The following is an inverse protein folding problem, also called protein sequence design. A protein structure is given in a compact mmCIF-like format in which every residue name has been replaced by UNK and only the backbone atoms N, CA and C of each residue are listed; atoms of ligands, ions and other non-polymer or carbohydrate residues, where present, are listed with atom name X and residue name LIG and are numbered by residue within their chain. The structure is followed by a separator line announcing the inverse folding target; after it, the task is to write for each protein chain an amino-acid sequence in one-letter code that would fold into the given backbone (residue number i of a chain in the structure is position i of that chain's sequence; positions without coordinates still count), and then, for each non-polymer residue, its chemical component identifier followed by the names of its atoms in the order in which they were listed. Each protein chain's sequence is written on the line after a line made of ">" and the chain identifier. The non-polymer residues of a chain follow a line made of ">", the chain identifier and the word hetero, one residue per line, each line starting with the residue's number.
data_IF_745181669758
#
_entry.id   IF_745181669758
#
_cell.length_a   1.000
_cell.length_b   1.000
_cell.length_c   1.000
_cell.angle_alpha   90.00
_cell.angle_beta   90.00
_cell.angle_gamma   90.00
#
_symmetry.space_group_name_H-M   'P 1'
#
loop_
_entity.id
_entity.type
_entity.pdbx_description
1 polymer ?
#
# COMPACT_ATOMS: atom_id res chain seq x y z
N UNK A 1 30.88 38.53 68.75
CA UNK A 1 31.88 37.35 68.03
C UNK A 1 30.17 36.30 68.03
N UNK A 2 29.74 36.07 69.24
CA UNK A 2 28.28 35.15 69.12
C UNK A 2 27.33 35.78 67.68
N UNK A 3 27.17 36.55 67.48
CA UNK A 3 26.35 36.86 66.74
C UNK A 3 27.03 36.97 64.68
N UNK A 4 28.15 37.12 64.98
CA UNK A 4 28.92 36.75 63.43
C UNK A 4 29.11 34.77 63.12
N UNK A 5 29.03 34.25 63.95
CA UNK A 5 29.14 32.91 63.76
C UNK A 5 27.64 32.31 63.39
N UNK A 6 26.59 32.86 63.76
CA UNK A 6 25.40 32.49 63.58
C UNK A 6 24.97 32.76 62.26
N UNK A 7 25.16 34.52 62.05
CA UNK A 7 24.82 34.42 60.12
C UNK A 7 25.65 34.03 59.33
N UNK A 8 26.87 34.03 59.58
CA UNK A 8 27.83 32.55 58.61
C UNK A 8 27.47 31.49 59.13
N UNK A 9 26.80 30.54 59.96
CA UNK A 9 25.93 29.48 59.92
C UNK A 9 24.74 29.49 58.93
N UNK A 10 24.00 30.54 59.00
CA UNK A 10 22.86 30.62 58.51
C UNK A 10 22.72 30.88 57.16
N UNK A 11 24.20 31.41 56.50
CA UNK A 11 24.16 31.77 54.73
C UNK A 11 25.12 30.25 54.25
N UNK A 12 25.45 29.57 55.35
CA UNK A 12 26.09 28.03 55.13
C UNK A 12 24.97 26.94 54.98
N UNK A 13 24.04 27.26 55.86
CA UNK A 13 22.60 26.29 55.34
C UNK A 13 21.95 26.79 54.18
N UNK A 14 21.84 27.88 53.95
CA UNK A 14 21.27 28.70 52.92
C UNK A 14 21.72 28.56 51.79
N UNK A 15 23.16 28.02 51.73
CA UNK A 15 23.91 27.84 50.85
C UNK A 15 23.67 26.48 49.94
N UNK A 16 23.67 25.66 51.15
CA UNK A 16 23.65 24.00 51.16
C UNK A 16 22.44 23.37 50.87
N UNK A 17 21.12 24.02 50.86
CA UNK A 17 20.12 24.36 50.57
C UNK A 17 19.90 24.62 49.08
N UNK A 18 20.40 25.98 48.68
CA UNK A 18 20.32 26.09 47.01
C UNK A 18 21.37 24.78 45.88
N UNK A 19 22.43 24.65 46.55
CA UNK A 19 23.13 23.31 45.78
C UNK A 19 22.66 22.10 45.58
N UNK A 20 21.49 21.73 46.92
CA UNK A 20 20.43 20.47 46.52
C UNK A 20 19.00 20.72 45.49
N UNK A 21 18.93 21.63 45.15
CA UNK A 21 17.75 22.01 43.96
C UNK A 21 18.20 21.90 42.37
N UNK A 22 19.10 21.71 42.22
CA UNK A 22 19.04 21.19 40.72
C UNK A 22 19.90 20.27 40.47
N UNK A 23 19.30 19.23 40.87
CA UNK A 23 19.78 17.93 40.26
C UNK A 23 18.40 17.57 39.16
N UNK A 24 19.05 17.24 38.01
CA UNK A 24 19.14 16.59 36.51
C UNK A 24 17.45 16.31 36.41
N UNK A 25 17.29 15.29 37.10
CA UNK A 25 15.99 14.57 37.41
C UNK A 25 15.22 15.31 38.14
N UNK A 26 14.91 16.75 38.91
CA UNK A 26 14.09 17.25 39.14
C UNK A 26 13.22 17.84 37.88
N UNK A 27 14.30 18.34 36.94
CA UNK A 27 14.01 19.15 36.08
C UNK A 27 13.62 18.07 34.51
N UNK A 28 13.69 16.99 34.58
CA UNK A 28 13.77 15.57 33.52
C UNK A 28 12.54 15.24 34.02
N UNK A 29 12.00 15.61 35.14
CA UNK A 29 10.04 14.46 35.84
C UNK A 29 9.61 14.16 34.05
N UNK A 30 9.54 13.39 33.54
CA UNK A 30 8.64 12.52 33.02
C UNK A 30 7.21 12.75 33.00
N UNK A 31 6.17 13.99 32.65
CA UNK A 31 4.76 13.89 33.36
C UNK A 31 3.97 12.40 33.20
N UNK A 32 3.82 12.21 34.23
CA UNK A 32 2.93 10.89 34.62
C UNK A 32 1.47 10.75 33.36
N UNK A 33 1.28 11.50 33.40
CA UNK A 33 -0.30 11.74 31.92
C UNK A 33 0.17 11.59 30.61
N UNK A 34 1.47 11.91 30.63
CA UNK A 34 2.29 12.14 28.87
C UNK A 34 3.17 10.89 28.66
N UNK A 35 2.74 10.40 27.40
CA UNK A 35 3.23 8.99 27.31
C UNK A 35 4.60 9.53 26.51
N UNK A 36 5.53 9.09 26.92
CA UNK A 36 6.93 9.54 26.04
C UNK A 36 7.98 7.74 26.37
N UNK A 37 8.62 8.26 24.99
CA UNK A 37 9.64 7.12 24.91
C UNK A 37 9.90 6.12 25.47
N UNK A 38 9.85 6.76 26.92
CA UNK A 38 10.80 6.22 28.18
C UNK A 38 9.56 4.73 28.40
N UNK A 39 8.63 5.55 28.78
CA UNK A 39 7.18 4.74 29.48
C UNK A 39 6.77 4.04 28.64
N UNK A 40 6.75 4.08 26.93
CA UNK A 40 6.04 3.44 26.57
C UNK A 40 6.59 1.84 25.72
N UNK A 41 5.78 1.24 25.57
CA UNK A 41 6.43 0.09 25.31
C UNK A 41 6.67 -0.97 25.91
N UNK A 42 5.85 -1.01 27.25
CA UNK A 42 6.04 -2.05 27.88
C UNK A 42 5.62 -3.31 28.26
N UNK A 43 4.44 -3.16 27.86
CA UNK A 43 3.84 -4.67 27.08
C UNK A 43 3.30 -5.03 25.50
N UNK A 44 2.86 -5.95 25.88
CA UNK A 44 2.92 -6.28 24.40
C UNK A 44 1.14 -5.97 23.34
N UNK A 45 0.27 -5.10 23.93
CA UNK A 45 -0.26 -4.08 23.40
C UNK A 45 -0.07 -2.54 23.28
N UNK A 46 1.08 -2.36 24.23
CA UNK A 46 1.35 -0.89 23.53
C UNK A 46 2.32 -0.86 22.31
N UNK A 47 3.08 -2.51 22.10
CA UNK A 47 3.94 -2.31 21.42
C UNK A 47 3.36 -2.84 19.98
N UNK A 48 1.97 -3.26 20.23
CA UNK A 48 1.03 -3.65 18.97
C UNK A 48 0.12 -2.54 18.29
N UNK A 49 0.21 -1.54 19.24
CA UNK A 49 -0.49 -0.46 19.38
C UNK A 49 0.93 0.87 18.28
N UNK A 50 2.21 0.24 18.65
CA UNK A 50 3.09 1.07 18.29
C UNK A 50 3.09 0.55 16.13
N UNK A 51 2.88 -0.96 16.44
CA UNK A 51 2.59 -1.86 14.75
C UNK A 51 1.51 -1.31 14.30
N UNK A 52 0.33 -0.65 14.66
CA UNK A 52 -0.81 -0.01 14.23
C UNK A 52 -0.33 0.86 13.71
N UNK A 53 0.40 1.70 14.26
CA UNK A 53 0.86 3.12 14.00
C UNK A 53 2.09 3.06 12.56
N UNK A 54 2.51 1.86 12.25
CA UNK A 54 3.10 1.52 11.22
C UNK A 54 2.08 1.12 9.99
N UNK A 55 1.31 0.63 10.05
CA UNK A 55 -0.12 -0.16 9.15
C UNK A 55 -0.63 1.44 8.93
N UNK A 56 -1.23 2.51 9.88
CA UNK A 56 -1.61 3.63 9.80
C UNK A 56 -0.52 4.94 8.72
N UNK A 57 0.78 4.48 8.87
CA UNK A 57 1.40 5.25 7.61
C UNK A 57 1.48 5.12 6.41
N UNK A 58 1.10 3.72 5.95
CA UNK A 58 0.93 3.32 4.68
C UNK A 58 0.01 3.83 4.23
N UNK A 59 -0.99 4.50 4.65
CA UNK A 59 -2.58 5.55 4.03
C UNK A 59 -2.23 6.51 3.62
N UNK A 60 -1.28 6.76 3.83
CA UNK A 60 -0.57 8.45 3.09
C UNK A 60 -1.19 7.94 1.55
N UNK A 61 -1.87 8.85 1.34
CA UNK A 61 -2.79 8.62 -0.32
C UNK A 61 -1.55 8.74 -1.37
N UNK A 62 -0.56 8.98 -0.85
CA UNK A 62 0.51 9.17 -2.33
C UNK A 62 1.56 7.81 -1.98
N UNK A 63 1.41 7.07 -1.35
CA UNK A 63 2.69 6.29 -1.13
C UNK A 63 2.49 5.14 -1.84
N UNK A 64 1.11 4.62 -1.41
CA UNK A 64 0.99 2.44 -1.74
C UNK A 64 0.16 2.70 -2.28
N UNK A 65 -0.99 3.69 -3.01
CA UNK A 65 -2.12 3.43 -4.06
C UNK A 65 -1.17 3.66 -5.69
N UNK A 66 0.27 3.45 -5.82
CA UNK A 66 1.33 3.75 -7.01
C UNK A 66 0.37 4.26 -8.28
N UNK A 67 -0.74 4.77 -8.39
CA UNK A 67 -1.02 5.05 -9.70
C UNK A 67 -0.19 5.97 -9.81
N UNK A 68 -0.20 7.03 -9.46
CA UNK A 68 1.13 8.43 -9.74
C UNK A 68 2.14 7.49 -10.37
N UNK A 69 2.75 6.52 -9.60
CA UNK A 69 4.30 6.15 -10.03
C UNK A 69 4.28 4.86 -11.18
N UNK A 70 2.97 4.22 -10.89
CA UNK A 70 3.30 2.99 -12.06
C UNK A 70 2.27 3.30 -13.34
N UNK A 71 1.10 3.47 -13.23
CA UNK A 71 -0.04 3.61 -14.25
C UNK A 71 0.45 4.89 -15.34
N UNK A 72 1.21 6.06 -14.84
CA UNK A 72 1.29 7.10 -15.35
C UNK A 72 2.30 7.02 -15.78
N UNK A 73 3.44 6.13 -15.67
CA UNK A 73 4.85 6.08 -16.00
C UNK A 73 4.63 5.20 -17.13
N UNK A 74 3.42 4.95 -17.81
CA UNK A 74 2.99 3.94 -18.55
C UNK A 74 2.57 4.12 -19.27
N UNK A 75 2.03 3.49 -20.79
CA UNK A 75 1.47 3.40 -21.79
C UNK A 75 -0.25 3.05 -21.54
N UNK A 76 -0.09 3.35 -20.41
CA UNK A 76 -2.04 2.14 -20.08
C UNK A 76 -3.08 3.12 -19.41
N UNK A 77 -2.24 4.53 -18.83
CA UNK A 77 -3.03 5.36 -18.44
C UNK A 77 -2.24 7.07 -19.04
N UNK A 78 -3.05 8.24 -18.94
CA UNK A 78 -3.02 9.49 -19.07
C UNK A 78 -3.55 10.19 -17.57
N UNK A 79 -2.04 10.99 -17.66
CA UNK A 79 -2.79 11.92 -16.39
C UNK A 79 -4.63 12.17 -16.11
N UNK A 80 -4.89 12.68 -17.54
CA UNK A 80 -6.22 13.26 -17.21
C UNK A 80 -6.65 14.25 -16.70
N UNK A 81 -8.21 14.57 -15.90
CA UNK A 81 -8.21 15.77 -15.76
C UNK A 81 -7.72 17.17 -16.70
N UNK A 82 -7.56 18.81 -16.89
CA UNK A 82 -6.99 19.42 -17.89
C UNK A 82 -5.89 19.65 -17.22
N UNK A 83 -5.47 19.92 -18.61
CA UNK A 83 -3.48 20.50 -18.05
C UNK A 83 -3.14 21.78 -17.38
N UNK A 84 -4.10 22.26 -16.96
CA UNK A 84 -3.74 23.46 -16.23
C UNK A 84 -3.81 22.71 -14.51
N UNK A 85 -4.46 21.31 -14.15
CA UNK A 85 -4.89 20.88 -12.83
C UNK A 85 -3.91 19.97 -12.79
N UNK A 86 -2.86 20.12 -11.65
CA UNK A 86 -2.38 19.45 -11.13
C UNK A 86 -0.75 19.11 -11.76
N UNK A 87 0.09 20.31 -12.08
CA UNK A 87 0.80 20.28 -13.33
C UNK A 87 1.94 19.03 -13.00
N UNK A 88 2.46 18.96 -11.39
CA UNK A 88 2.78 17.91 -11.14
C UNK A 88 2.65 16.36 -11.97
N UNK A 89 1.56 15.96 -11.88
CA UNK A 89 1.36 14.46 -12.18
C UNK A 89 1.26 14.65 -13.95
N UNK A 90 1.23 15.73 -14.70
CA UNK A 90 1.70 15.80 -16.04
C UNK A 90 2.80 15.53 -16.00
N UNK A 91 3.87 16.01 -15.34
CA UNK A 91 5.35 15.63 -15.64
C UNK A 91 5.89 14.18 -15.16
N UNK A 92 5.55 13.68 -14.54
CA UNK A 92 4.74 12.15 -14.46
C UNK A 92 4.58 11.45 -15.44
N UNK A 93 3.54 11.85 -16.27
CA UNK A 93 2.73 10.93 -17.01
C UNK A 93 3.68 10.97 -18.26
N UNK A 94 4.09 12.55 -18.05
CA UNK A 94 5.67 12.71 -19.69
C UNK A 94 6.57 12.81 -18.92
N UNK A 95 6.92 11.69 -18.47
CA UNK A 95 8.36 11.21 -18.09
C UNK A 95 9.22 13.15 -18.65
N UNK A 96 8.70 14.15 -17.50
CA UNK A 96 9.41 15.32 -17.31
C UNK A 96 9.84 15.43 -15.55
N UNK A 97 9.38 14.42 -15.01
CA UNK A 97 10.05 14.42 -13.92
C UNK A 97 11.50 15.26 -13.47
N UNK A 98 11.26 15.90 -12.30
CA UNK A 98 12.71 16.30 -11.51
C UNK A 98 12.88 16.45 -10.58
N UNK A 99 13.94 15.87 -9.44
CA UNK A 99 14.54 15.21 -8.50
C UNK A 99 13.73 16.44 -7.28
N UNK A 100 14.11 17.70 -8.03
CA UNK A 100 12.83 18.61 -7.20
C UNK A 100 11.48 18.59 -6.85
N UNK A 101 11.13 17.41 -7.50
CA UNK A 101 9.59 17.49 -7.78
C UNK A 101 8.79 17.39 -6.31
N UNK A 102 7.80 18.12 -5.97
CA UNK A 102 7.31 17.50 -4.57
C UNK A 102 6.66 16.04 -4.36
N UNK A 103 6.23 15.30 -5.13
CA UNK A 103 5.82 13.97 -5.11
C UNK A 103 6.89 13.37 -5.01
N UNK A 104 8.38 13.52 -5.59
CA UNK A 104 9.03 12.64 -5.47
C UNK A 104 9.71 12.71 -3.68
N UNK A 105 9.75 13.62 -3.31
CA UNK A 105 9.46 14.20 -1.77
C UNK A 105 8.46 14.20 -0.54
N UNK A 106 7.77 14.01 -1.27
CA UNK A 106 6.13 12.98 -0.86
C UNK A 106 6.26 11.37 -0.69
N UNK A 107 6.81 10.60 -1.70
CA UNK A 107 7.28 9.65 -1.36
C UNK A 107 8.19 8.79 -1.08
N UNK A 108 9.52 9.92 -0.74
CA UNK A 108 10.77 10.02 -0.10
C UNK A 108 9.87 9.42 1.25
N UNK A 109 9.73 11.05 1.81
CA UNK A 109 9.19 11.49 3.16
C UNK A 109 8.45 10.11 4.09
N UNK A 110 7.48 9.50 3.06
CA UNK A 110 6.55 8.54 3.89
C UNK A 110 6.91 7.56 3.55
N UNK A 111 8.19 7.00 3.24
CA UNK A 111 8.19 5.61 3.24
C UNK A 111 9.71 6.01 4.14
N UNK A 112 10.35 6.85 4.37
CA UNK A 112 11.32 6.92 5.70
C UNK A 112 10.19 7.03 6.85
N UNK A 113 9.21 7.31 6.79
CA UNK A 113 8.34 7.74 7.94
C UNK A 113 7.62 6.34 8.47
N UNK A 114 7.51 5.20 7.55
CA UNK A 114 7.04 4.07 7.50
C UNK A 114 7.95 3.47 8.35
N UNK A 115 9.59 3.63 7.51
CA UNK A 115 10.68 3.03 8.02
C UNK A 115 10.91 3.42 9.50
N UNK A 116 10.92 4.41 9.78
CA UNK A 116 11.12 5.14 11.11
C UNK A 116 10.27 4.55 12.52
N UNK A 117 8.40 4.75 11.80
CA UNK A 117 8.06 3.85 12.60
C UNK A 117 8.43 2.48 13.39
N UNK A 118 8.53 1.50 12.04
CA UNK A 118 9.00 0.35 11.78
C UNK A 118 10.24 0.18 12.92
N UNK A 119 11.59 0.87 12.76
CA UNK A 119 12.41 0.77 13.72
C UNK A 119 12.23 0.86 15.05
N UNK A 120 11.44 2.10 15.04
CA UNK A 120 11.13 2.05 16.57
C UNK A 120 10.36 0.59 17.27
N UNK A 121 9.48 0.47 16.52
CA UNK A 121 8.59 -1.15 16.96
C UNK A 121 9.59 -2.25 17.52
N UNK A 122 10.50 -2.52 16.17
CA UNK A 122 11.66 -3.78 16.37
C UNK A 122 12.86 -3.27 17.43
N UNK A 123 13.07 -1.80 17.64
CA UNK A 123 14.42 -1.73 18.54
C UNK A 123 13.87 -1.69 19.74
N UNK A 124 12.29 -1.29 20.40
CA UNK A 124 11.71 -1.33 21.61
C UNK A 124 11.14 -2.69 21.81
N UNK A 125 11.12 -3.66 21.16
CA UNK A 125 10.44 -4.93 21.62
C UNK A 125 11.79 -5.82 22.43
N UNK A 126 12.62 -5.38 22.36
CA UNK A 126 13.40 -5.82 23.22
C UNK A 126 13.95 -5.81 24.80
N UNK A 127 12.92 -4.35 25.21
CA UNK A 127 12.54 -4.48 26.39
C UNK A 127 10.98 -4.37 26.95
N UNK A 128 10.29 -4.78 25.86
CA UNK A 128 9.00 -5.54 25.93
C UNK A 128 8.43 -6.71 26.56
N UNK A 129 7.56 -6.63 28.16
CA UNK A 129 7.40 -7.87 28.40
C UNK A 129 6.40 -8.00 27.72
N UNK A 130 5.84 -9.38 27.69
CA UNK A 130 4.15 -10.37 27.03
C UNK A 130 4.92 -11.75 26.90
N UNK A 131 4.37 -12.50 26.35
CA UNK A 131 4.51 -13.57 25.22
C UNK A 131 5.29 -13.49 24.09
N UNK A 132 6.93 -14.32 24.38
CA UNK A 132 7.85 -13.50 23.00
C UNK A 132 7.14 -14.27 22.05
N UNK A 133 6.00 -15.30 21.24
CA UNK A 133 5.57 -15.48 20.02
C UNK A 133 5.12 -14.01 20.04
N UNK A 134 3.99 -13.63 20.55
CA UNK A 134 3.46 -11.95 20.08
C UNK A 134 4.23 -11.51 19.79
N UNK A 135 5.07 -10.95 20.72
CA UNK A 135 6.44 -10.21 20.66
C UNK A 135 7.06 -10.06 19.02
N UNK A 136 6.79 -11.56 18.43
CA UNK A 136 8.02 -11.79 17.75
C UNK A 136 7.34 -11.46 16.04
N UNK A 137 5.99 -12.60 16.38
CA UNK A 137 4.87 -11.73 15.10
C UNK A 137 4.35 -10.34 15.14
N UNK A 138 4.47 -9.29 15.89
CA UNK A 138 5.15 -8.12 15.97
C UNK A 138 6.05 -7.28 15.37
N UNK A 139 7.00 -7.83 15.46
CA UNK A 139 7.81 -7.32 15.16
C UNK A 139 8.54 -7.68 13.60
N UNK A 140 8.06 -9.01 12.71
CA UNK A 140 8.12 -9.62 12.12
C UNK A 140 6.70 -8.99 11.03
N UNK A 141 6.07 -8.60 11.13
CA UNK A 141 4.99 -7.44 10.21
C UNK A 141 5.94 -6.15 10.27
N UNK A 142 6.02 -5.10 11.74
CA UNK A 142 7.18 -4.70 11.18
C UNK A 142 8.06 -4.90 10.16
N UNK A 143 9.06 -5.66 10.23
CA UNK A 143 9.93 -5.68 9.66
C UNK A 143 9.49 -5.84 7.95
N UNK A 144 8.54 -6.88 7.48
CA UNK A 144 7.74 -6.51 6.44
C UNK A 144 7.80 -5.54 5.99
N UNK A 145 6.76 -4.39 6.71
CA UNK A 145 6.16 -3.34 6.56
C UNK A 145 7.81 -2.05 5.99
N UNK A 146 8.30 -2.67 6.94
CA UNK A 146 9.82 -1.81 6.26
C UNK A 146 10.81 -2.20 4.98
N UNK A 147 11.01 -3.93 4.96
CA UNK A 147 10.83 -4.15 3.54
C UNK A 147 10.39 -3.74 2.60
N UNK A 148 9.03 -3.40 2.80
CA UNK A 148 8.27 -3.04 1.47
C UNK A 148 8.45 -1.52 1.04
N UNK A 149 8.58 -0.67 2.54
CA UNK A 149 8.96 0.39 2.30
C UNK A 149 10.16 0.79 1.57
N UNK A 150 11.73 0.19 1.95
CA UNK A 150 12.78 -0.28 0.80
C UNK A 150 12.43 -0.61 -0.16
N UNK A 151 11.76 -1.21 -0.33
CA UNK A 151 11.46 -2.38 -2.14
C UNK A 151 10.85 -0.97 -3.09
N UNK A 152 10.08 -0.07 -2.33
CA UNK A 152 9.70 1.64 -3.29
C UNK A 152 10.76 2.20 -3.00
N UNK A 153 11.61 2.24 -2.11
CA UNK A 153 12.59 3.11 -2.17
C UNK A 153 14.29 2.92 -2.94
N UNK A 154 14.38 1.89 -3.39
CA UNK A 154 15.64 1.04 -3.82
C UNK A 154 15.04 0.96 -5.39
N UNK A 155 14.18 0.86 -5.45
CA UNK A 155 13.23 0.92 -7.12
C UNK A 155 13.11 2.15 -7.81
N UNK A 156 12.57 3.16 -6.68
CA UNK A 156 12.89 4.36 -7.37
C UNK A 156 13.93 4.99 -7.43
N UNK A 157 14.10 5.16 -6.51
CA UNK A 157 15.65 6.16 -5.79
C UNK A 157 17.20 5.26 -6.66
N UNK A 158 17.41 4.41 -6.84
CA UNK A 158 18.46 3.31 -6.31
C UNK A 158 19.52 3.41 -5.13
N UNK A 159 20.36 3.83 -4.94
CA UNK A 159 21.09 4.39 -3.71
C UNK A 159 20.35 5.39 -2.29
N UNK A 160 20.14 4.96 -1.37
CA UNK A 160 19.20 5.56 -0.68
C UNK A 160 19.88 5.13 0.67
N UNK A 161 20.01 5.95 1.99
CA UNK A 161 20.16 5.86 3.32
C UNK A 161 19.84 4.84 3.88
N UNK A 162 20.40 4.05 4.21
CA UNK A 162 20.24 2.60 5.53
C UNK A 162 19.83 3.09 6.57
N UNK A 163 18.53 3.13 7.21
CA UNK A 163 17.78 3.18 8.38
C UNK A 163 17.31 1.84 8.63
N UNK A 164 18.16 0.79 9.73
CA UNK A 164 17.57 -0.12 10.23
C UNK A 164 17.76 -0.07 11.15
N UNK A 165 17.40 0.82 12.60
CA UNK A 165 17.14 1.30 13.99
C UNK A 165 16.71 2.55 13.83
N UNK A 166 16.45 2.33 15.10
CA UNK A 166 15.84 4.01 15.65
C UNK A 166 16.85 5.19 15.82
N UNK A 167 16.78 6.00 15.12
CA UNK A 167 17.44 7.28 15.32
C UNK A 167 17.21 8.80 15.47
N UNK A 168 18.21 9.03 16.53
CA UNK A 168 18.04 10.44 16.91
C UNK A 168 17.97 11.23 16.12
N UNK A 169 17.46 12.68 16.76
CA UNK A 169 17.39 13.20 15.52
C UNK A 169 19.00 14.17 14.82
N UNK A 170 20.21 13.96 15.40
CA UNK A 170 21.31 14.06 15.60
C UNK A 170 22.05 13.76 14.77
N UNK A 171 21.64 12.21 14.17
CA UNK A 171 22.08 11.00 13.64
C UNK A 171 21.25 11.09 12.47
N UNK A 172 20.60 11.81 11.42
CA UNK A 172 19.91 11.61 11.07
C UNK A 172 20.51 12.34 9.31
N UNK A 173 22.24 12.57 9.65
CA UNK A 173 22.99 13.27 8.67
C UNK A 173 23.38 12.01 8.04
N UNK A 174 22.78 11.05 7.14
CA UNK A 174 22.98 9.59 6.42
C UNK A 174 23.44 10.46 5.05
N UNK A 175 24.28 9.71 4.75
CA UNK A 175 24.75 8.81 3.15
C UNK A 175 24.17 8.11 2.63
N UNK A 176 23.85 8.12 1.47
CA UNK A 176 23.23 7.11 0.56
C UNK A 176 23.79 5.50 0.76
N UNK A 177 23.36 4.78 1.09
CA UNK A 177 24.03 3.27 1.47
C UNK A 177 23.74 3.05 -0.02
N UNK A 178 24.77 1.76 -0.47
CA UNK A 178 25.07 1.21 -1.88
C UNK A 178 23.76 0.34 -2.07
N UNK A 179 23.00 0.43 -2.96
CA UNK A 179 21.81 -0.25 -3.91
C UNK A 179 21.52 -2.18 -3.08
N UNK A 180 22.98 -2.63 -2.99
CA UNK A 180 22.98 -4.08 -2.40
C UNK A 180 22.86 -4.43 -0.89
N UNK A 181 23.38 -3.05 -0.48
CA UNK A 181 23.49 -3.15 1.46
C UNK A 181 21.79 -3.35 1.14
N UNK A 182 20.73 -2.19 0.59
CA UNK A 182 19.40 -2.01 0.71
C UNK A 182 18.84 -3.56 0.49
N UNK A 183 19.19 -4.03 -1.29
CA UNK A 183 18.79 -5.48 -0.84
C UNK A 183 18.83 -6.24 -0.06
N UNK A 184 20.25 -6.26 0.71
CA UNK A 184 20.61 -7.58 1.76
C UNK A 184 19.43 -7.25 2.81
N UNK A 185 18.85 -5.93 3.28
CA UNK A 185 18.33 -5.53 4.19
C UNK A 185 16.81 -5.95 4.05
N UNK A 186 16.39 -5.50 3.06
CA UNK A 186 15.00 -6.31 2.50
C UNK A 186 14.88 -7.65 2.64
N UNK A 187 16.09 -8.67 1.85
CA UNK A 187 15.90 -10.02 2.28
C UNK A 187 16.10 -10.40 3.33
N UNK A 188 16.48 -9.94 4.80
CA UNK A 188 16.95 -9.92 5.65
C UNK A 188 15.16 -9.82 6.60
N UNK A 189 15.01 -8.73 6.32
CA UNK A 189 13.38 -8.76 7.19
C UNK A 189 12.49 -9.70 6.41
N UNK A 190 12.49 -9.96 5.45
CA UNK A 190 11.46 -11.07 4.64
C UNK A 190 11.63 -12.48 4.95
N UNK A 191 12.72 -12.56 5.31
CA UNK A 191 13.13 -13.87 5.69
C UNK A 191 12.63 -14.09 7.10
N UNK A 192 13.26 -13.15 8.09
CA UNK A 192 12.88 -13.70 9.41
C UNK A 192 10.84 -13.73 9.30
N UNK A 193 10.59 -12.75 8.32
CA UNK A 193 9.08 -12.69 8.58
C UNK A 193 8.31 -13.91 8.27
N UNK A 194 9.24 -14.32 7.65
CA UNK A 194 8.42 -15.94 6.74
C UNK A 194 7.96 -17.05 7.93
N UNK A 195 7.88 -16.98 9.28
CA UNK A 195 7.33 -17.64 10.14
C UNK A 195 5.76 -17.17 10.36
N UNK A 196 5.66 -15.91 9.89
CA UNK A 196 4.30 -15.13 10.25
C UNK A 196 2.93 -16.29 9.99
N UNK A 197 1.91 -16.35 10.49
CA UNK A 197 0.73 -17.30 10.64
C UNK A 197 -0.13 -17.11 8.97
N UNK A 198 -0.52 -17.94 8.54
CA UNK A 198 -1.12 -18.01 6.96
C UNK A 198 -2.38 -17.41 7.18
N UNK A 199 -3.28 -16.89 6.51
CA UNK A 199 -4.50 -16.25 6.32
C UNK A 199 -5.14 -17.27 7.22
N UNK A 200 -5.26 -18.44 7.53
CA UNK A 200 -6.24 -19.10 8.20
C UNK A 200 -5.53 -19.24 9.33
N UNK A 201 -5.32 -18.78 9.83
CA UNK A 201 -4.07 -18.71 11.17
C UNK A 201 -4.43 -17.51 11.82
N UNK A 202 -5.05 -16.17 10.88
CA UNK A 202 -4.78 -15.05 11.58
C UNK A 202 -6.22 -15.19 11.97
N UNK A 203 -6.73 -14.15 13.34
CA UNK A 203 -8.01 -14.19 13.83
C UNK A 203 -8.19 -12.53 13.35
N UNK A 204 -8.10 -11.93 12.87
CA UNK A 204 -8.22 -10.70 11.80
C UNK A 204 -7.66 -10.21 10.52
N UNK A 205 -8.37 -9.76 9.86
CA UNK A 205 -8.06 -9.31 8.44
C UNK A 205 -7.28 -8.45 8.57
N UNK A 206 -6.32 -8.07 7.57
CA UNK A 206 -5.94 -6.28 7.12
C UNK A 206 -4.36 -7.31 7.55
N UNK A 207 -3.96 -8.20 8.80
CA UNK A 207 -2.58 -8.71 8.91
C UNK A 207 -1.60 -9.43 7.83
N UNK A 208 -0.26 -9.20 8.07
CA UNK A 208 0.67 -9.61 7.00
C UNK A 208 0.65 -11.12 7.76
N UNK A 209 0.73 -11.55 6.08
CA UNK A 209 0.63 -13.58 6.39
C UNK A 209 1.91 -14.03 5.80
N UNK A 210 2.24 -14.91 6.24
CA UNK A 210 3.12 -15.40 5.50
C UNK A 210 3.25 -15.78 3.73
N UNK A 211 2.32 -15.72 3.46
CA UNK A 211 1.98 -15.48 2.37
C UNK A 211 2.20 -13.77 1.55
N UNK A 212 1.53 -13.13 2.15
CA UNK A 212 2.39 -11.67 1.61
C UNK A 212 3.77 -11.80 1.82
N UNK A 213 4.45 -12.24 3.01
CA UNK A 213 5.99 -12.52 2.90
C UNK A 213 6.32 -12.98 1.36
N UNK A 214 6.49 -14.10 1.83
CA UNK A 214 6.80 -15.04 0.53
C UNK A 214 6.49 -14.31 -1.16
N UNK A 215 5.02 -13.82 -0.96
CA UNK A 215 4.94 -12.88 -2.46
C UNK A 215 5.97 -11.80 -2.44
N UNK A 216 5.76 -10.96 -1.09
CA UNK A 216 7.15 -9.87 -1.66
C UNK A 216 8.47 -10.34 -1.95
N UNK A 217 8.82 -11.80 -0.97
CA UNK A 217 10.43 -11.78 -1.64
C UNK A 217 10.48 -12.27 -3.19
N UNK A 218 9.71 -12.99 -3.22
CA UNK A 218 9.54 -13.41 -4.92
C UNK A 218 9.44 -12.38 -5.76
N UNK A 219 8.53 -11.25 -5.46
CA UNK A 219 8.90 -10.10 -6.35
C UNK A 219 9.99 -9.38 -6.33
N UNK A 220 10.67 -9.48 -4.90
CA UNK A 220 12.27 -8.97 -4.63
C UNK A 220 12.93 -9.76 -5.57
N UNK A 221 12.96 -10.94 -5.41
CA UNK A 221 14.03 -11.71 -6.16
C UNK A 221 14.05 -11.92 -7.50
N UNK A 222 12.34 -11.96 -8.23
CA UNK A 222 12.44 -11.86 -9.66
C UNK A 222 12.98 -9.82 -9.90
N UNK A 223 12.74 -9.18 -9.29
CA UNK A 223 13.15 -8.25 -9.83
C UNK A 223 15.10 -8.31 -9.98
N UNK A 224 15.85 -8.80 -8.38
CA UNK A 224 17.22 -9.30 -8.48
C UNK A 224 17.63 -10.41 -9.93
N UNK A 225 16.71 -10.97 -10.80
CA UNK A 225 16.66 -12.26 -11.80
C UNK A 225 17.45 -13.22 -10.66
N UNK A 226 16.76 -13.39 -9.51
CA UNK A 226 17.51 -14.89 -8.76
C UNK A 226 16.65 -15.77 -9.25
N UNK A 227 16.18 -16.08 -10.33
CA UNK A 227 14.73 -16.91 -10.85
C UNK A 227 14.61 -17.94 -9.95
N UNK A 228 15.97 -18.81 -9.60
CA UNK A 228 15.54 -20.05 -8.71
C UNK A 228 14.61 -19.76 -6.76
N UNK A 229 15.21 -18.73 -6.83
CA UNK A 229 14.60 -17.92 -5.17
C UNK A 229 13.42 -17.67 -5.52
N UNK A 230 12.71 -16.96 -6.26
CA UNK A 230 11.94 -16.84 -7.01
C UNK A 230 11.00 -17.48 -7.19
N UNK A 231 11.03 -18.76 -7.92
CA UNK A 231 10.47 -19.67 -7.86
C UNK A 231 9.98 -20.52 -6.52
N UNK A 232 11.14 -20.74 -6.18
CA UNK A 232 11.14 -21.27 -4.46
C UNK A 232 9.83 -20.62 -3.86
N UNK A 233 9.61 -19.28 -3.55
CA UNK A 233 9.20 -18.31 -2.86
C UNK A 233 7.81 -18.28 -3.52
N UNK A 234 7.47 -17.90 -4.59
CA UNK A 234 5.77 -18.37 -5.16
C UNK A 234 5.78 -19.84 -4.96
N UNK A 235 6.25 -20.86 -5.14
CA UNK A 235 5.93 -22.09 -4.72
C UNK A 235 5.19 -22.06 -3.37
N UNK A 236 5.75 -21.62 -2.69
CA UNK A 236 5.31 -21.74 -1.20
C UNK A 236 3.72 -21.30 -0.97
N UNK A 237 3.93 -19.60 -1.88
CA UNK A 237 2.38 -19.30 -1.91
C UNK A 237 1.16 -20.04 -2.64
N UNK A 238 1.45 -20.44 -3.51
CA UNK A 238 0.57 -21.17 -4.75
C UNK A 238 0.47 -22.55 -3.76
N UNK A 239 1.21 -23.58 -2.95
CA UNK A 239 1.21 -24.90 -2.56
C UNK A 239 0.62 -24.65 -1.31
N UNK A 240 0.33 -23.30 -0.89
CA UNK A 240 -0.04 -23.30 0.44
C UNK A 240 -1.98 -23.77 0.40
N UNK A 241 -2.43 -23.18 -0.72
CA UNK A 241 -4.08 -23.87 -0.99
C UNK A 241 -4.79 -22.10 -0.21
N UNK A 242 -3.89 -21.58 0.26
CA UNK A 242 -4.98 -20.08 0.69
C UNK A 242 -5.51 -19.29 0.06
N UNK A 243 -4.76 -18.98 -0.92
CA UNK A 243 -5.57 -17.87 -2.01
C UNK A 243 -5.98 -18.74 -3.80
N UNK A 244 -7.26 -17.99 -4.18
CA UNK A 244 -7.64 -18.87 -4.93
C UNK A 244 -8.14 -17.51 -6.15
N UNK A 245 -7.99 -17.53 -7.56
CA UNK A 245 -8.79 -16.42 -8.18
C UNK A 245 -10.11 -16.49 -7.85
N UNK A 246 -10.71 -15.29 -7.65
CA UNK A 246 -12.06 -14.68 -7.09
C UNK A 246 -12.95 -15.12 -9.10
N UNK A 247 -14.17 -15.85 -9.17
CA UNK A 247 -14.55 -16.22 -10.24
C UNK A 247 -15.17 -14.80 -11.42
N UNK A 248 -15.52 -13.74 -10.39
CA UNK A 248 -15.52 -12.75 -10.78
C UNK A 248 -15.12 -11.32 -10.70
N UNK A 249 -14.16 -11.25 -11.76
CA UNK A 249 -12.99 -10.28 -11.75
C UNK A 249 -13.43 -8.92 -11.43
N UNK A 250 -14.29 -8.09 -11.20
CA UNK A 250 -15.59 -7.22 -10.82
C UNK A 250 -15.72 -7.34 -9.47
N UNK A 251 -16.13 -8.34 -9.27
CA UNK A 251 -15.56 -8.08 -7.39
C UNK A 251 -14.50 -7.68 -6.81
N UNK A 252 -13.22 -8.17 -7.66
CA UNK A 252 -12.34 -7.79 -6.56
C UNK A 252 -11.89 -6.24 -6.43
N UNK A 253 -12.87 -5.09 -6.97
CA UNK A 253 -13.23 -3.78 -7.32
C UNK A 253 -13.81 -3.08 -6.08
N UNK A 254 -14.70 -3.96 -5.61
CA UNK A 254 -15.58 -3.41 -5.06
C UNK A 254 -15.51 -3.80 -3.65
N UNK A 255 -15.97 -2.57 -2.52
CA UNK A 255 -16.06 -3.05 -1.25
C UNK A 255 -16.17 -4.38 -0.35
N UNK A 256 -17.31 -5.33 -1.26
CA UNK A 256 -17.73 -6.54 -0.57
C UNK A 256 -16.72 -7.12 -0.65
N UNK A 257 -15.70 -7.16 -2.02
CA UNK A 257 -14.29 -8.01 -2.47
C UNK A 257 -13.15 -7.46 -1.56
N UNK A 258 -13.06 -6.82 -0.46
CA UNK A 258 -11.87 -6.38 0.04
C UNK A 258 -11.40 -8.10 1.21
N UNK A 259 -10.58 -8.11 1.06
CA UNK A 259 -9.95 -9.24 1.81
C UNK A 259 -10.23 -9.93 1.53
N UNK A 260 -11.14 -10.79 0.19
CA UNK A 260 -11.03 -11.70 -0.59
C UNK A 260 -9.91 -12.82 -0.67
N UNK A 261 -10.58 -14.03 -1.08
CA UNK A 261 -9.76 -15.34 -1.56
C UNK A 261 -8.31 -15.30 -2.41
N UNK A 262 -8.28 -13.93 -3.28
CA UNK A 262 -7.61 -13.45 -4.00
C UNK A 262 -6.76 -11.71 -3.19
N UNK A 263 -6.58 -11.61 -2.32
CA UNK A 263 -6.07 -10.98 -1.67
C UNK A 263 -5.31 -11.54 -0.60
N UNK A 264 -3.71 -10.98 -1.49
CA UNK A 264 -2.68 -11.11 -0.69
C UNK A 264 -2.25 -10.33 0.24
N UNK A 265 -2.54 -9.44 0.08
CA UNK A 265 -2.02 -8.34 0.82
C UNK A 265 -2.90 -6.44 0.78
N UNK A 266 -3.60 -5.93 1.28
CA UNK A 266 -4.18 -4.82 1.13
C UNK A 266 -4.17 -3.65 2.35
N UNK A 267 -3.87 -2.62 1.98
CA UNK A 267 -3.90 -1.65 2.65
C UNK A 267 -5.28 -1.13 3.24
N UNK A 268 -5.34 -1.32 4.65
CA UNK A 268 -6.68 -1.42 5.42
C UNK A 268 -7.08 0.01 5.20
N UNK A 269 -8.11 0.32 4.98
CA UNK A 269 -9.05 2.08 5.15
C UNK A 269 -10.01 1.82 5.82
N UNK A 270 -10.47 2.53 6.44
CA UNK A 270 -11.84 3.18 7.54
C UNK A 270 -11.90 4.45 7.96
N UNK A 271 -13.47 4.48 7.56
CA UNK A 271 -13.70 5.60 7.80
C UNK A 271 -14.59 5.89 9.05
N UNK A 272 -15.50 6.94 9.91
CA UNK A 272 -16.06 6.78 10.69
C UNK A 272 -15.88 6.79 12.27
N UNK A 273 -14.22 6.96 11.94
CA UNK A 273 -13.70 6.56 13.37
C UNK A 273 -13.18 8.11 13.96
N UNK A 274 -13.98 8.09 15.70
CA UNK A 274 -14.27 8.86 16.52
C UNK A 274 -12.48 9.55 16.63
N UNK A 275 -11.42 9.05 16.65
CA UNK A 275 -10.15 10.08 16.60
C UNK A 275 -9.68 10.37 15.26
N UNK A 276 -10.06 10.36 14.04
CA UNK A 276 -9.15 10.52 12.89
C UNK A 276 -10.07 10.02 11.90
N UNK A 277 -9.26 10.39 10.54
CA UNK A 277 -10.00 10.33 9.34
C UNK A 277 -8.89 9.13 9.10
N UNK A 278 -9.54 7.82 8.64
CA UNK A 278 -8.67 6.78 8.02
C UNK A 278 -9.33 6.36 6.71
N UNK A 279 -9.78 7.12 6.31
CA UNK A 279 -9.88 6.71 4.50
C UNK A 279 -9.03 7.19 3.24
N UNK A 280 -9.34 6.61 2.47
CA UNK A 280 -9.04 7.15 1.23
C UNK A 280 -9.01 8.18 0.29
N UNK A 281 -8.79 8.81 -0.43
CA UNK A 281 -8.85 9.64 -1.51
C UNK A 281 -8.62 9.42 -2.86
N UNK A 282 -8.07 8.28 -3.38
CA UNK A 282 -7.76 8.23 -3.95
C UNK A 282 -8.56 7.62 -4.93
N UNK A 283 -9.41 7.00 -4.66
CA UNK A 283 -11.05 7.07 -5.79
C UNK A 283 -11.34 8.30 -6.47
N UNK A 284 -11.31 9.03 -5.21
CA UNK A 284 -11.54 10.61 -5.67
C UNK A 284 -10.95 11.24 -6.91
N UNK A 285 -9.88 11.58 -6.46
CA UNK A 285 -8.77 12.00 -7.90
C UNK A 285 -9.41 10.94 -9.34
N UNK A 286 -9.24 9.62 -9.27
CA UNK A 286 -9.66 8.86 -10.61
C UNK A 286 -10.55 8.79 -11.02
N UNK A 287 -12.14 8.65 -9.55
CA UNK A 287 -13.00 8.44 -10.68
C UNK A 287 -13.36 10.09 -11.72
N UNK A 288 -14.34 9.73 -12.96
CA UNK A 288 -14.70 10.57 -13.82
C UNK A 288 -14.92 12.01 -13.49
N UNK A 289 -14.39 12.93 -13.67
CA UNK A 289 -14.72 14.15 -13.89
C UNK A 289 -15.92 14.85 -14.33
N UNK A 290 -16.94 14.58 -13.09
CA UNK A 290 -18.40 14.63 -13.70
C UNK A 290 -18.99 15.16 -12.46
N UNK A 291 -20.15 16.06 -12.74
CA UNK A 291 -20.93 16.59 -11.47
C UNK A 291 -21.63 15.52 -10.86
N UNK A 292 -22.07 14.35 -11.89
CA UNK A 292 -22.63 13.41 -11.45
C UNK A 292 -21.83 11.99 -11.02
N UNK A 293 -20.77 12.67 -11.32
CA UNK A 293 -19.99 11.24 -10.71
C UNK A 293 -19.16 11.63 -10.07
N UNK A 294 -19.04 12.80 -9.35
CA UNK A 294 -18.15 13.15 -8.05
C UNK A 294 -16.52 13.11 -8.17
N UNK A 295 -15.97 12.56 -9.58
CA UNK A 295 -14.29 12.68 -9.30
C UNK A 295 -13.62 13.47 -9.95
N UNK A 296 -12.30 13.44 -9.95
CA UNK A 296 -11.56 14.44 -10.81
C UNK A 296 -11.00 14.23 -11.71
N UNK A 297 -10.71 12.80 -12.06
CA UNK A 297 -10.98 12.29 -13.46
C UNK A 297 -8.78 12.36 -14.26
N UNK A 298 -8.48 12.22 -12.64
CA UNK A 298 -7.02 11.76 -13.15
C UNK A 298 -7.21 10.49 -13.54
N UNK A 299 -6.09 10.18 -13.74
CA UNK A 299 -5.38 8.32 -13.91
C UNK A 299 -6.56 7.86 -15.10
N UNK A 300 -6.39 8.25 -16.02
CA UNK A 300 -7.70 7.76 -17.11
C UNK A 300 -6.90 7.22 -18.41
N UNK A 301 -7.32 5.60 -18.46
CA UNK A 301 -7.20 4.65 -19.36
C UNK A 301 -6.78 5.08 -20.53
N UNK A 302 -5.67 4.42 -21.68
CA UNK A 302 -5.97 5.25 -22.77
C UNK A 302 -6.41 4.06 -23.83
N UNK A 303 -6.09 4.66 -25.01
CA UNK A 303 -6.65 3.86 -26.07
C UNK A 303 -6.04 2.33 -26.55
N UNK A 304 -4.18 2.72 -26.07
CA UNK A 304 -3.35 1.66 -26.46
C UNK A 304 -3.88 0.41 -25.17
N UNK A 305 -3.93 1.17 -24.05
CA UNK A 305 -4.56 -0.36 -22.99
C UNK A 305 -5.87 -1.03 -23.82
N UNK A 306 -6.41 -0.23 -23.99
CA UNK A 306 -7.95 -0.88 -24.73
C UNK A 306 -7.67 -1.93 -25.98
N UNK A 307 -6.42 -1.49 -26.79
CA UNK A 307 -6.16 -2.12 -27.92
C UNK A 307 -5.19 -3.47 -27.49
N UNK A 308 -4.66 -3.38 -26.07
CA UNK A 308 -4.01 -4.71 -25.47
C UNK A 308 -5.04 -5.84 -25.12
N UNK A 309 -6.65 -5.04 -25.14
CA UNK A 309 -7.36 -6.46 -24.72
C UNK A 309 -7.46 -7.33 -26.38
N UNK A 310 -8.04 -8.52 -25.98
CA UNK A 310 -8.42 -9.37 -26.61
C UNK A 310 -9.96 -8.87 -26.90
N UNK A 311 -10.28 -9.19 -28.80
CA UNK A 311 -11.99 -8.91 -28.69
C UNK A 311 -12.67 -10.09 -27.36
N UNK A 312 -13.58 -8.89 -27.04
CA UNK A 312 -14.57 -10.03 -25.57
C UNK A 312 -14.01 -10.19 -24.84
N UNK A 313 -12.83 -9.76 -24.72
CA UNK A 313 -12.57 -9.63 -23.33
C UNK A 313 -13.64 -9.22 -22.33
N UNK A 314 -14.22 -10.07 -21.39
CA UNK A 314 -14.99 -9.08 -20.15
C UNK A 314 -14.23 -8.07 -19.12
N UNK A 315 -13.14 -8.40 -19.12
CA UNK A 315 -12.36 -7.56 -18.11
C UNK A 315 -12.62 -5.88 -18.62
N UNK A 316 -13.00 -5.82 -20.00
CA UNK A 316 -12.72 -4.50 -20.59
C UNK A 316 -13.93 -3.62 -19.73
N UNK A 317 -14.96 -4.20 -19.61
CA UNK A 317 -15.85 -3.35 -18.80
C UNK A 317 -15.65 -2.96 -17.76
N UNK A 318 -14.61 -3.66 -16.94
CA UNK A 318 -14.32 -3.80 -15.58
C UNK A 318 -13.40 -2.31 -15.48
N UNK A 319 -12.27 -2.15 -16.11
CA UNK A 319 -11.41 -1.31 -16.54
C UNK A 319 -11.67 -0.30 -17.16
N UNK A 320 -12.68 -0.01 -17.92
CA UNK A 320 -12.95 1.16 -18.88
C UNK A 320 -14.67 1.70 -18.29
N UNK A 321 -14.79 2.78 -18.13
CA UNK A 321 -15.91 4.03 -18.31
C UNK A 321 -15.96 4.23 -20.01
N UNK A 322 -17.20 4.22 -20.41
CA UNK A 322 -16.70 4.66 -21.77
C UNK A 322 -17.84 5.55 -21.81
N UNK A 323 -17.61 6.68 -23.15
CA UNK A 323 -18.94 7.32 -22.98
C UNK A 323 -20.17 6.83 -23.65
N UNK A 324 -21.29 7.32 -22.85
CA UNK A 324 -22.80 6.41 -22.63
C UNK A 324 -22.89 5.95 -22.00
N UNK A 325 -22.47 5.15 -20.89
CA UNK A 325 -22.26 4.54 -20.00
C UNK A 325 -22.89 5.29 -18.49
N UNK A 326 -24.12 4.16 -18.40
CA UNK A 326 -25.15 4.76 -17.76
C UNK A 326 -24.84 4.17 -16.28
N UNK A 327 -24.98 4.67 -15.00
CA UNK A 327 -24.66 4.27 -13.62
C UNK A 327 -26.10 4.94 -13.05
N UNK A 328 -26.53 4.72 -11.86
CA UNK A 328 -27.31 4.33 -10.65
C UNK A 328 -26.48 6.29 -10.22
N UNK A 329 -27.20 7.55 -10.54
CA UNK A 329 -27.02 8.66 -9.68
C UNK A 329 -27.51 8.86 -8.24
N UNK A 330 -26.96 10.07 -7.09
CA UNK A 330 -27.31 10.03 -5.95
C UNK A 330 -28.38 10.19 -5.04
N UNK A 331 -29.38 10.43 -6.25
CA UNK A 331 -30.82 10.64 -6.22
C UNK A 331 -31.01 8.89 -6.20
N UNK A 332 -32.03 8.52 -5.26
CA UNK A 332 -32.25 6.57 -5.51
C UNK A 332 -33.30 7.12 -6.58
N UNK A 333 -33.27 5.84 -7.42
CA UNK A 333 -34.30 5.98 -8.84
C UNK A 333 -34.12 6.39 -10.06
N UNK A 334 -33.08 7.27 -9.81
CA UNK A 334 -32.58 8.11 -11.02
C UNK A 334 -31.13 7.33 -11.53
N UNK A 335 -30.81 7.88 -12.61
CA UNK A 335 -29.15 7.18 -13.74
C UNK A 335 -28.89 8.37 -14.05
N UNK A 336 -27.62 8.45 -13.93
CA UNK A 336 -26.88 9.43 -15.25
C UNK A 336 -25.96 8.74 -15.96
N UNK A 337 -26.08 9.83 -17.65
CA UNK A 337 -24.53 9.09 -18.25
C UNK A 337 -23.35 9.65 -18.36
N UNK A 338 -22.81 9.13 -18.33
CA UNK A 338 -21.29 9.29 -18.28
C UNK A 338 -20.93 9.56 -19.67
N UNK A 339 -20.03 11.10 -20.16
CA UNK A 339 -20.01 11.63 -21.10
C UNK A 339 -18.34 11.65 -21.43
N UNK A 340 -17.75 11.70 -20.42
CA UNK A 340 -16.06 11.53 -20.65
C UNK A 340 -15.39 12.88 -21.11
N UNK A 341 -16.03 13.91 -21.52
CA UNK A 341 -16.27 14.98 -21.51
C UNK A 341 -14.48 15.58 -21.72
N UNK A 342 -14.47 15.87 -20.31
CA UNK A 342 -13.17 16.09 -19.49
C UNK A 342 -11.89 14.98 -19.54
N UNK A 343 -12.03 13.77 -19.92
CA UNK A 343 -10.92 12.64 -20.12
C UNK A 343 -9.78 13.58 -21.58
N UNK A 344 -9.33 13.60 -21.14
CA UNK A 344 -7.80 13.56 -22.66
C UNK A 344 -7.97 12.20 -23.69
N UNK A 345 -8.27 11.17 -22.68
CA UNK A 345 -8.29 9.41 -23.44
C UNK A 345 -9.96 9.23 -24.23
N UNK A 346 -10.37 10.18 -23.85
CA UNK A 346 -11.99 9.70 -24.23
C UNK A 346 -12.58 8.54 -23.14
N UNK A 347 -11.81 8.06 -21.91
CA UNK A 347 -12.47 6.94 -21.21
C UNK A 347 -11.87 7.51 -19.72
N UNK A 348 -12.83 6.75 -19.20
CA UNK A 348 -12.58 6.93 -17.24
C UNK A 348 -11.95 5.56 -16.44
N UNK A 349 -11.07 5.41 -15.65
CA UNK A 349 -11.09 4.54 -15.06
C UNK A 349 -12.60 3.97 -14.32
N UNK A 350 -12.73 2.36 -14.19
CA UNK A 350 -13.90 1.66 -13.52
C UNK A 350 -13.68 1.19 -12.56
N UNK A 351 -12.15 0.74 -12.76
CA UNK A 351 -12.03 0.00 -11.19
C UNK A 351 -12.14 0.67 -9.55
N UNK A 352 -12.17 2.25 -9.99
CA UNK A 352 -12.06 3.12 -8.81
C UNK A 352 -13.48 3.40 -8.41
N UNK A 353 -14.28 3.27 -9.46
CA UNK A 353 -15.58 3.28 -9.40
C UNK A 353 -16.81 3.33 -8.16
N UNK A 354 -16.96 4.43 -6.77
CA UNK A 354 -17.53 3.61 -6.19
C UNK A 354 -19.31 4.05 -6.00
N UNK A 355 -19.88 3.41 -6.17
CA UNK A 355 -21.69 3.60 -6.24
C UNK A 355 -21.92 4.51 -5.25
N UNK A 356 -22.84 5.63 -5.68
CA UNK A 356 -23.59 6.34 -4.33
C UNK A 356 -24.06 6.08 -3.54
N UNK A 357 -24.60 4.79 -3.35
CA UNK A 357 -24.98 4.18 -1.87
C UNK A 357 -23.70 4.04 -1.20
N UNK A 358 -22.77 3.75 -1.64
CA UNK A 358 -21.42 3.64 -0.49
C UNK A 358 -21.15 4.86 -0.45
N UNK A 359 -21.13 5.76 -0.51
CA UNK A 359 -20.77 7.18 -0.42
C UNK A 359 -21.70 8.08 0.63
N UNK A 360 -22.57 7.88 0.86
CA UNK A 360 -23.85 7.95 1.77
C UNK A 360 -23.37 8.50 2.98
N UNK A 361 -23.03 10.02 3.64
CA UNK A 361 -22.75 9.89 5.01
C UNK A 361 -21.04 10.25 4.94
N UNK A 362 -20.55 10.17 3.73
CA UNK A 362 -18.85 10.04 3.63
C UNK A 362 -18.47 11.39 2.90
N UNK A 363 -17.20 11.57 3.47
CA UNK A 363 -16.92 12.88 2.76
C UNK A 363 -15.74 12.21 1.87
N UNK A 364 -15.77 13.16 0.50
CA UNK A 364 -15.23 12.40 -0.79
C UNK A 364 -13.79 12.60 -1.04
N UNK A 365 -13.11 12.68 0.21
CA UNK A 365 -11.66 12.84 0.91
C UNK A 365 -11.12 11.39 2.04
N UNK A 366 -12.54 10.91 1.93
CA UNK A 366 -12.44 9.80 3.16
C UNK A 366 -13.35 8.21 2.95
N UNK A 367 -12.79 7.91 1.58
CA UNK A 367 -13.45 6.24 1.47
C UNK A 367 -13.11 5.56 2.20
N UNK A 368 -13.46 4.59 2.58
CA UNK A 368 -13.29 3.16 3.79
C UNK A 368 -12.90 2.23 2.32
N UNK A 369 -12.65 2.07 1.03
CA UNK A 369 -12.02 1.42 0.24
C UNK A 369 -10.44 0.71 0.27
N UNK A 370 -10.30 -0.48 0.56
CA UNK A 370 -8.81 -0.73 0.71
C UNK A 370 -7.95 -1.14 -0.66
N UNK A 371 -6.90 -0.12 -0.59
CA UNK A 371 -5.80 -0.76 -1.38
C UNK A 371 -5.32 -1.78 -1.43
N UNK A 372 -5.63 -2.28 -2.57
CA UNK A 372 -4.97 -4.02 -3.04
C UNK A 372 -4.10 -4.24 -3.58
N UNK A 373 -2.87 -3.92 -2.42
CA UNK A 373 -1.41 -3.88 -3.14
C UNK A 373 -1.41 -5.26 -3.86
N UNK A 374 -1.47 -6.43 -3.61
CA UNK A 374 -1.12 -7.51 -4.10
C UNK A 374 -2.25 -8.70 -4.11
N UNK A 375 -2.16 -9.09 -5.56
CA UNK A 375 -3.52 -10.24 -5.51
C UNK A 375 -2.81 -11.30 -6.11
N UNK A 376 -3.03 -12.45 -5.59
CA UNK A 376 -2.94 -13.84 -6.62
C UNK A 376 -3.02 -13.91 -7.77
N UNK A 377 -3.55 -13.15 -8.68
CA UNK A 377 -3.92 -13.29 -10.16
C UNK A 377 -1.84 -12.77 -10.39
N UNK A 378 -1.65 -11.48 -9.62
CA UNK A 378 -0.11 -11.10 -9.85
C UNK A 378 1.04 -12.05 -9.18
N UNK A 379 0.85 -12.45 -7.89
CA UNK A 379 1.72 -13.81 -7.79
C UNK A 379 1.99 -14.99 -9.32
N UNK A 380 0.80 -15.29 -9.65
CA UNK A 380 0.64 -16.57 -10.68
C UNK A 380 1.45 -16.07 -12.05
N UNK A 381 0.94 -14.69 -12.20
CA UNK A 381 1.86 -14.27 -13.24
C UNK A 381 3.23 -14.07 -12.71
N UNK A 382 3.63 -13.49 -12.22
CA UNK A 382 5.42 -13.00 -11.60
C UNK A 382 5.84 -14.79 -11.06
N UNK A 383 5.24 -15.58 -10.86
CA UNK A 383 5.75 -17.09 -10.79
C UNK A 383 6.18 -17.55 -12.19
N UNK A 384 4.72 -17.53 -13.40
CA UNK A 384 4.78 -17.90 -14.42
C UNK A 384 6.46 -17.52 -15.37
N UNK A 385 6.13 -15.93 -15.27
CA UNK A 385 7.70 -15.60 -15.81
C UNK A 385 8.59 -16.02 -15.17
N UNK A 386 9.18 -16.24 -13.68
CA UNK A 386 9.92 -16.82 -13.50
C UNK A 386 10.39 -18.44 -13.56
N UNK A 387 9.50 -19.03 -13.89
CA UNK A 387 9.42 -20.36 -14.41
C UNK A 387 9.58 -20.62 -16.06
N UNK A 388 9.35 -19.02 -16.94
CA UNK A 388 9.77 -19.19 -18.24
C UNK A 388 11.15 -19.07 -18.05
N UNK A 389 11.94 -17.68 -17.24
CA UNK A 389 12.85 -17.73 -17.04
C UNK A 389 14.10 -19.45 -16.81
N UNK A 390 13.59 -20.16 -16.09
CA UNK A 390 14.06 -21.43 -15.93
C UNK A 390 13.58 -22.60 -16.96
N UNK A 391 13.43 -22.14 -18.02
CA UNK A 391 12.68 -23.10 -19.36
C UNK A 391 11.66 -24.13 -18.66
N UNK A 392 10.87 -23.70 -17.79
CA UNK A 392 9.94 -24.78 -16.99
C UNK A 392 8.44 -24.08 -18.28
N UNK A 393 8.44 -24.32 -19.74
CA UNK A 393 7.71 -23.10 -20.13
C UNK A 393 6.14 -24.05 -19.93
N UNK A 394 6.25 -25.69 -19.59
CA UNK A 394 4.96 -25.88 -19.70
C UNK A 394 4.20 -25.19 -18.41
N UNK A 395 4.83 -25.19 -17.58
CA UNK A 395 4.14 -24.82 -16.20
C UNK A 395 3.99 -23.18 -15.87
N UNK A 396 4.94 -22.31 -16.96
CA UNK A 396 4.51 -21.36 -16.97
C UNK A 396 2.95 -20.85 -17.59
N UNK A 397 3.13 -21.55 -18.68
CA UNK A 397 1.56 -21.23 -19.87
C UNK A 397 0.40 -21.99 -18.90
N UNK A 398 0.90 -22.92 -18.08
CA UNK A 398 -0.61 -23.44 -17.00
C UNK A 398 -1.10 -22.59 -16.20
N UNK A 399 0.06 -21.17 -15.09
CA UNK A 399 -0.50 -20.91 -14.70
C UNK A 399 -1.10 -19.11 -15.53
N UNK A 400 -0.56 -18.75 -17.04
CA UNK A 400 -0.99 -17.84 -17.31
C UNK A 400 -2.18 -18.11 -17.88
N UNK A 401 -2.78 -19.52 -18.10
CA UNK A 401 -3.62 -19.81 -18.51
C UNK A 401 -4.91 -19.86 -17.75
N UNK A 402 -4.48 -19.94 -16.11
CA UNK A 402 -5.57 -20.11 -15.08
C UNK A 402 -5.95 -18.33 -14.95
N UNK A 403 -5.12 -17.80 -14.92
CA UNK A 403 -5.53 -16.25 -14.81
C UNK A 403 -6.61 -16.14 -16.18
N UNK A 404 -6.27 -16.72 -17.67
CA UNK A 404 -7.55 -16.35 -18.56
C UNK A 404 -8.26 -17.12 -18.66
N UNK A 405 -8.16 -18.16 -17.97
CA UNK A 405 -10.01 -19.36 -17.39
C UNK A 405 -10.59 -18.39 -16.66
N UNK A 406 -9.71 -17.61 -15.66
CA UNK A 406 -10.77 -16.80 -15.07
C UNK A 406 -11.17 -15.71 -16.08
N UNK A 407 -10.56 -14.87 -16.56
CA UNK A 407 -10.90 -13.82 -17.65
C UNK A 407 -12.41 -14.00 -18.32
N UNK A 408 -11.85 -15.19 -19.05
CA UNK A 408 -13.14 -15.84 -19.61
C UNK A 408 -14.83 -15.84 -19.07
N UNK A 409 -14.29 -16.49 -17.65
CA UNK A 409 -15.54 -17.05 -17.12
C UNK A 409 -16.34 -15.26 -16.46
N UNK A 410 -15.50 -14.63 -16.31
CA UNK A 410 -15.72 -12.95 -15.78
C UNK A 410 -17.41 -12.70 -16.21
N UNK A 411 -18.40 -12.24 -15.35
CA UNK A 411 -19.87 -12.00 -16.20
C UNK A 411 -19.39 -10.73 -16.83
N UNK A 412 -20.46 -11.03 -17.68
CA UNK A 412 -20.37 -9.86 -18.86
C UNK A 412 -21.44 -8.53 -18.67
N UNK A 413 -21.59 -8.64 -17.67
CA UNK A 413 -22.40 -7.37 -16.94
C UNK A 413 -21.71 -7.28 -15.14
N UNK A 414 -21.16 -6.14 -15.33
CA UNK A 414 -21.31 -5.03 -14.27
C UNK A 414 -22.44 -4.90 -13.43
N UNK A 415 -22.89 -5.41 -12.47
CA UNK A 415 -23.91 -5.12 -11.11
C UNK A 415 -23.85 -3.28 -10.62
N UNK A 416 -22.96 -2.88 -10.99
CA UNK A 416 -22.82 -1.40 -10.33
C UNK A 416 -23.19 -0.49 -11.34
N UNK A 417 -23.26 -1.09 -12.87
CA UNK A 417 -23.74 -0.11 -14.01
C UNK A 417 -25.07 -0.76 -14.47
N UNK A 418 -25.96 0.98 -14.77
CA UNK A 418 -27.23 0.20 -15.39
C UNK A 418 -27.13 -0.27 -17.12
N UNK A 419 -26.37 0.20 -17.77
CA UNK A 419 -26.01 -0.09 -19.27
C UNK A 419 -24.30 0.13 -20.05
N UNK A 420 -24.01 -0.78 -20.06
CA UNK A 420 -22.44 -0.59 -20.95
C UNK A 420 -22.37 -0.22 -22.35
N UNK A 421 -22.11 1.53 -22.54
CA UNK A 421 -22.06 1.64 -24.38
C UNK A 421 -20.90 0.68 -24.90
N UNK A 422 -20.08 -0.13 -24.01
CA UNK A 422 -19.40 -1.11 -24.96
C UNK A 422 -20.12 -2.11 -25.17
N UNK A 423 -19.80 -2.65 -26.55
CA UNK A 423 -20.36 -4.00 -27.37
C UNK A 423 -19.76 -4.88 -26.95
N UNK A 424 -19.77 -5.97 -26.16
CA UNK A 424 -19.31 -7.16 -25.74
C UNK A 424 -19.48 -8.41 -26.92
N UNK A 425 -20.35 -8.52 -27.48
CA UNK A 425 -20.95 -9.12 -28.41
C UNK A 425 -19.97 -9.55 -29.44
N UNK A 426 -18.71 -10.42 -29.10
CA UNK A 426 -17.67 -10.70 -29.91
C UNK A 426 -18.29 -12.47 -30.10
N UNK A 427 -18.77 -13.22 -31.04
CA UNK A 427 -18.77 -14.43 -31.17
C UNK A 427 -17.41 -15.32 -31.07
N UNK A 428 -16.59 -14.92 -30.98
CA UNK A 428 -14.82 -15.81 -31.05
C UNK A 428 -15.25 -16.94 -30.25
N UNK A 429 -13.69 -17.17 -30.08
CA UNK A 429 -13.21 -18.32 -29.35
C UNK A 429 -12.58 -16.91 -27.88
N UNK A 430 -12.71 -16.75 -26.77
CA UNK A 430 -12.41 -15.71 -25.87
C UNK A 430 -11.14 -16.22 -25.52
N UNK A 431 -10.52 -15.55 -25.47
CA UNK A 431 -8.88 -15.51 -24.61
C UNK A 431 -8.28 -17.09 -24.82
N UNK A 432 -7.84 -17.53 -25.82
CA UNK A 432 -7.76 -19.06 -26.11
C UNK A 432 -6.23 -19.07 -25.09
N UNK A 433 -6.39 -20.17 -24.88
CA UNK A 433 -5.26 -20.59 -24.00
C UNK A 433 -3.91 -21.00 -24.70
N UNK A 434 -3.17 -20.05 -24.04
CA UNK A 434 -1.46 -19.90 -24.81
C UNK A 434 -1.04 -21.36 -24.93
N UNK A 435 -0.49 -22.11 -25.90
CA UNK A 435 0.01 -22.96 -26.17
C UNK A 435 1.51 -22.73 -26.93
N UNK A 436 2.35 -23.97 -26.79
CA UNK A 436 3.20 -24.06 -27.41
C UNK A 436 3.62 -23.60 -29.15
N UNK A 437 4.58 -22.57 -29.31
CA UNK A 437 4.46 -22.56 -31.00
C UNK A 437 5.13 -23.35 -31.20
#
# INVERSE_FOLDING_TARGET
>A
MKKIYSRISLYFTLATFLIGACSEDFLNRTPPSVFTEINYFKNVDELETGLVACFAMLRSGFVFDHWMTDDLNSDDADCGSSPGDQPLLYDISYSRMKPSSDYMWYFWSDYYSVIARCNEVIDRSAGTKGDPVEIEKIVDQAKYLRALSYYHLVSTYGDVPLVNRFLNPEELKLRRAPVEEIWTQIESDLKDATILPTVSNWNESGRVTSGAVYSLLGKVYLTRKKYQLTNAAFQKVVSSGEYQLVPDYGFIFRHEGENCAESVFEIQHKTNIPDGNLGTYSETFRMPRDYAAGGWGFDTPTKDLLNEFEPGDPRIIYTFIFPGDVFPAQKEGTTFTVECFESPTGYNARKVWIPWSERAGLNMLEYDYNCRYMRYAEVLLLYAESLNELNKQDSARMLVNMVRARARNTPITDPQRVSCAYDLSYTGELLPDVTAS
#
